data_IF_745633079682
#
_entry.id   IF_745633079682
#
_cell.length_a   1.000
_cell.length_b   1.000
_cell.length_c   1.000
_cell.angle_alpha   90.00
_cell.angle_beta   90.00
_cell.angle_gamma   90.00
#
_symmetry.space_group_name_H-M   'P 1'
#
loop_
_entity.id
_entity.type
_entity.pdbx_description
1 polymer ?
#
# COMPACT_ATOMS: atom_id res chain seq x y z
N UNK A 1 113.14 10.14 -26.31
CA UNK A 1 113.03 11.22 -25.41
C UNK A 1 111.32 11.32 -25.11
N UNK A 2 111.03 11.45 -23.99
CA UNK A 2 109.98 12.10 -23.49
C UNK A 2 109.26 12.57 -24.72
N UNK A 3 107.46 12.53 -24.59
CA UNK A 3 106.62 12.67 -23.31
C UNK A 3 105.18 12.52 -23.84
N UNK A 4 104.52 11.47 -23.35
CA UNK A 4 102.80 11.76 -23.31
C UNK A 4 102.14 13.26 -23.88
N UNK A 5 100.67 12.85 -24.70
CA UNK A 5 99.64 12.85 -24.36
C UNK A 5 98.41 12.56 -25.35
N UNK A 6 97.35 12.31 -25.41
CA UNK A 6 96.75 11.98 -26.06
C UNK A 6 95.19 12.43 -26.34
N UNK A 7 94.23 11.83 -27.58
CA UNK A 7 92.71 12.16 -27.19
C UNK A 7 92.27 12.44 -28.54
N UNK A 8 91.98 11.86 -29.15
CA UNK A 8 90.52 11.60 -30.29
C UNK A 8 89.54 12.98 -30.63
N UNK A 9 89.71 12.87 -32.40
CA UNK A 9 88.61 12.60 -32.93
C UNK A 9 87.13 14.26 -32.55
N UNK A 10 87.16 14.98 -33.35
CA UNK A 10 86.49 16.15 -34.21
C UNK A 10 85.70 15.44 -34.86
N UNK A 11 83.97 15.89 -34.41
CA UNK A 11 82.91 16.59 -35.05
C UNK A 11 82.46 15.44 -36.18
N UNK A 12 80.78 14.98 -36.59
CA UNK A 12 79.72 15.86 -36.19
C UNK A 12 78.47 15.37 -36.96
N UNK A 13 77.30 15.46 -36.87
CA UNK A 13 75.92 15.40 -37.31
C UNK A 13 75.15 13.98 -37.25
N UNK A 14 73.52 14.36 -36.54
CA UNK A 14 72.90 15.15 -36.24
C UNK A 14 71.56 14.48 -36.09
N UNK A 15 70.98 15.34 -34.40
CA UNK A 15 69.73 15.70 -34.69
C UNK A 15 68.10 14.65 -34.57
N UNK A 16 67.12 14.00 -34.06
CA UNK A 16 67.29 15.42 -33.10
C UNK A 16 65.85 14.70 -32.19
N UNK A 17 65.58 15.01 -31.23
CA UNK A 17 64.83 14.61 -29.57
C UNK A 17 64.07 16.10 -29.12
N UNK A 18 62.97 15.34 -28.60
CA UNK A 18 62.15 16.31 -27.41
C UNK A 18 61.34 18.08 -27.91
N UNK A 19 60.62 18.24 -26.89
CA UNK A 19 60.12 17.69 -25.93
C UNK A 19 58.85 18.90 -26.12
N UNK A 20 57.94 18.84 -25.28
CA UNK A 20 56.54 19.55 -24.94
C UNK A 20 57.18 20.88 -24.22
N UNK A 21 56.44 22.26 -24.28
CA UNK A 21 56.37 23.25 -23.20
C UNK A 21 55.30 23.69 -23.02
N UNK A 22 54.05 24.15 -22.13
CA UNK A 22 53.21 24.79 -21.54
C UNK A 22 53.62 26.02 -21.16
N UNK A 23 52.91 27.28 -21.65
CA UNK A 23 51.75 28.55 -20.83
C UNK A 23 51.66 29.89 -21.81
N UNK A 24 50.17 29.89 -21.41
CA UNK A 24 49.60 31.16 -21.36
C UNK A 24 49.75 32.67 -21.97
N UNK A 25 48.77 33.26 -22.19
CA UNK A 25 48.33 34.72 -22.41
C UNK A 25 48.42 35.22 -23.32
N UNK A 26 47.09 36.04 -23.43
CA UNK A 26 46.61 37.35 -24.61
C UNK A 26 46.94 38.07 -25.63
N UNK A 27 45.55 37.89 -26.20
CA UNK A 27 44.91 38.80 -27.33
C UNK A 27 43.79 39.52 -26.82
N UNK A 28 43.70 40.88 -26.69
CA UNK A 28 42.60 41.31 -26.85
C UNK A 28 41.71 42.28 -27.54
N UNK A 29 40.54 42.95 -28.00
CA UNK A 29 39.68 43.40 -28.32
C UNK A 29 38.75 42.97 -29.13
N UNK A 30 37.62 42.74 -28.55
CA UNK A 30 36.11 42.36 -28.95
C UNK A 30 35.90 44.00 -29.65
N UNK A 31 35.25 43.58 -31.09
CA UNK A 31 34.52 44.24 -31.83
C UNK A 31 33.26 43.45 -31.96
N UNK A 32 32.28 44.04 -30.65
CA UNK A 32 31.19 43.92 -30.45
C UNK A 32 30.21 44.95 -31.81
N UNK A 33 29.85 44.13 -32.73
CA UNK A 33 29.06 44.58 -33.19
C UNK A 33 27.31 44.68 -32.77
N UNK A 34 26.69 45.36 -32.26
CA UNK A 34 25.56 45.55 -31.60
C UNK A 34 24.52 45.70 -33.03
N UNK A 35 24.13 44.15 -32.98
CA UNK A 35 23.21 43.73 -34.10
C UNK A 35 22.18 43.39 -32.67
N UNK A 36 21.07 44.06 -32.12
CA UNK A 36 20.36 43.86 -31.58
C UNK A 36 19.31 42.18 -32.49
N UNK A 37 19.48 41.36 -32.00
CA UNK A 37 18.72 40.21 -32.94
C UNK A 37 16.92 41.06 -32.26
N UNK A 38 15.94 41.44 -33.22
CA UNK A 38 14.52 41.68 -33.16
C UNK A 38 14.06 40.24 -32.59
N UNK A 39 13.47 40.00 -30.95
CA UNK A 39 13.34 38.90 -30.49
C UNK A 39 11.71 38.80 -31.33
N UNK A 40 11.70 38.19 -32.26
CA UNK A 40 10.54 37.61 -31.93
C UNK A 40 10.04 36.92 -31.12
N UNK A 41 9.47 36.88 -30.20
CA UNK A 41 8.62 36.41 -28.74
C UNK A 41 8.16 35.29 -29.61
N UNK A 42 8.79 34.02 -29.99
CA UNK A 42 8.50 32.72 -30.19
C UNK A 42 8.08 32.55 -28.73
N UNK A 43 6.80 32.19 -28.07
CA UNK A 43 6.75 32.01 -27.09
C UNK A 43 6.36 30.43 -26.99
N UNK A 44 6.81 29.46 -27.87
CA UNK A 44 7.33 28.03 -27.89
C UNK A 44 8.88 28.22 -26.95
N UNK A 45 9.53 28.81 -27.23
CA UNK A 45 11.10 28.59 -26.90
C UNK A 45 11.21 29.14 -25.06
N UNK A 46 10.30 29.30 -24.81
CA UNK A 46 10.15 29.62 -23.20
C UNK A 46 9.23 28.54 -21.99
N UNK A 47 10.60 27.58 -21.74
CA UNK A 47 9.56 26.46 -20.54
C UNK A 47 8.45 27.02 -19.67
N UNK A 48 7.67 26.52 -19.04
CA UNK A 48 7.85 26.05 -18.05
C UNK A 48 8.68 25.54 -17.05
N UNK A 49 8.08 26.08 -15.63
CA UNK A 49 9.32 25.72 -14.51
C UNK A 49 8.68 24.54 -13.43
N UNK A 50 8.80 23.47 -13.03
CA UNK A 50 8.22 22.62 -12.57
C UNK A 50 8.93 22.18 -11.07
N UNK A 51 8.21 22.64 -9.98
CA UNK A 51 8.92 22.44 -8.83
C UNK A 51 7.79 21.67 -7.86
N UNK A 52 8.47 20.25 -8.12
CA UNK A 52 7.80 18.92 -7.46
C UNK A 52 8.15 18.40 -6.38
N UNK A 53 7.46 18.14 -5.01
CA UNK A 53 7.62 17.56 -4.19
C UNK A 53 6.95 16.11 -4.01
N UNK A 54 7.91 15.27 -3.87
CA UNK A 54 7.70 13.97 -4.04
C UNK A 54 7.44 13.20 -2.77
N UNK A 55 6.96 12.31 -2.52
CA UNK A 55 6.31 11.80 -1.45
C UNK A 55 7.41 11.17 -0.13
N UNK A 56 8.44 10.71 -0.73
CA UNK A 56 9.90 10.94 -0.24
C UNK A 56 10.38 12.35 0.47
N UNK A 57 9.66 13.39 0.51
CA UNK A 57 10.23 14.80 0.51
C UNK A 57 11.27 15.10 0.33
N UNK A 58 11.62 14.92 -0.96
CA UNK A 58 12.22 14.96 -2.28
C UNK A 58 12.03 16.04 -3.23
N UNK A 59 12.89 17.28 -3.22
CA UNK A 59 11.94 18.73 -4.15
C UNK A 59 12.88 18.17 -5.56
N UNK A 60 12.41 18.55 -6.69
CA UNK A 60 12.82 18.20 -7.75
C UNK A 60 12.39 19.47 -8.83
N UNK A 61 13.54 20.07 -9.26
CA UNK A 61 13.25 21.41 -10.20
C UNK A 61 13.55 21.18 -11.03
N UNK A 62 12.68 21.37 -12.63
CA UNK A 62 12.74 20.67 -13.76
C UNK A 62 12.24 22.00 -14.91
N UNK A 63 11.97 21.89 -16.00
CA UNK A 63 11.57 22.88 -17.08
C UNK A 63 11.41 21.90 -17.88
N UNK A 64 9.83 22.10 -18.48
CA UNK A 64 9.25 21.64 -19.02
C UNK A 64 8.51 22.32 -20.65
N UNK A 65 8.86 21.60 -22.00
CA UNK A 65 7.67 21.98 -23.04
C UNK A 65 6.58 21.29 -23.26
N UNK A 66 6.01 20.45 -22.17
CA UNK A 66 5.02 19.67 -22.12
C UNK A 66 3.84 20.47 -22.25
N UNK A 67 2.61 20.43 -22.74
CA UNK A 67 1.48 21.13 -22.63
C UNK A 67 0.69 20.76 -21.00
N UNK A 68 0.90 19.20 -20.79
CA UNK A 68 0.06 19.70 -19.04
C UNK A 68 1.09 18.78 -17.87
N UNK A 69 0.44 19.28 -17.04
CA UNK A 69 1.55 18.74 -15.59
C UNK A 69 1.45 17.19 -15.72
N UNK A 70 1.03 15.95 -16.21
CA UNK A 70 0.94 14.87 -16.43
C UNK A 70 2.08 14.53 -17.62
N UNK A 71 1.86 15.09 -18.64
CA UNK A 71 2.88 14.87 -19.46
C UNK A 71 4.06 15.48 -19.29
N UNK A 72 4.20 16.57 -18.35
CA UNK A 72 5.29 16.92 -17.90
C UNK A 72 6.12 15.95 -17.03
N UNK A 73 5.20 15.48 -16.06
CA UNK A 73 5.42 14.69 -15.07
C UNK A 73 6.10 13.09 -15.60
N UNK A 74 5.60 12.90 -16.87
CA UNK A 74 5.67 11.25 -17.35
C UNK A 74 7.37 11.63 -18.22
N UNK A 75 7.28 12.51 -19.08
CA UNK A 75 8.23 13.34 -19.69
C UNK A 75 9.77 13.08 -18.85
N UNK A 76 9.44 13.90 -17.54
CA UNK A 76 10.42 13.83 -16.56
C UNK A 76 11.01 12.12 -15.73
N UNK A 77 9.87 11.25 -16.42
CA UNK A 77 10.09 9.88 -15.54
C UNK A 77 9.45 9.82 -14.10
N UNK A 78 8.68 11.04 -13.60
CA UNK A 78 8.06 10.57 -12.37
C UNK A 78 6.76 9.77 -12.23
N UNK A 79 6.81 9.16 -11.64
CA UNK A 79 5.72 8.02 -11.95
C UNK A 79 4.73 8.38 -10.52
N UNK A 80 3.78 8.50 -11.01
CA UNK A 80 2.21 8.93 -10.46
C UNK A 80 1.48 7.80 -10.27
N UNK A 81 1.21 6.94 -9.46
CA UNK A 81 0.73 5.78 -8.56
C UNK A 81 -0.98 6.05 -9.10
N UNK A 82 -2.05 5.52 -9.64
CA UNK A 82 -3.52 5.54 -9.94
C UNK A 82 -4.13 6.22 -9.05
N UNK A 83 -3.65 5.24 -7.80
CA UNK A 83 -4.18 5.83 -6.11
C UNK A 83 -3.53 7.28 -5.89
N UNK A 84 -2.80 7.76 -6.35
CA UNK A 84 -1.89 9.51 -5.81
C UNK A 84 -2.72 10.48 -6.31
N UNK A 85 -2.76 10.93 -5.34
CA UNK A 85 -3.47 12.65 -5.23
C UNK A 85 -2.03 13.87 -5.74
N UNK A 86 -2.57 14.75 -6.87
CA UNK A 86 -1.76 15.57 -6.92
C UNK A 86 -2.03 16.84 -6.70
N UNK A 87 -1.31 17.86 -6.06
CA UNK A 87 -1.79 19.41 -5.60
C UNK A 87 -2.64 20.15 -6.56
N UNK A 88 -2.19 20.15 -7.50
CA UNK A 88 -2.72 20.54 -8.74
C UNK A 88 -3.52 19.19 -9.93
N UNK A 89 -4.27 19.81 -10.87
CA UNK A 89 -4.98 18.76 -11.62
C UNK A 89 -3.85 18.17 -12.36
N UNK A 90 -4.36 16.94 -13.01
CA UNK A 90 -3.31 16.39 -13.41
C UNK A 90 -2.81 16.75 -14.70
N UNK A 91 -4.18 17.50 -15.42
CA UNK A 91 -4.69 18.22 -17.40
C UNK A 91 -4.76 19.32 -17.17
N UNK A 92 -3.77 20.17 -16.01
CA UNK A 92 -3.41 21.81 -15.92
C UNK A 92 -2.78 21.73 -17.16
N UNK A 93 -2.92 22.86 -18.01
CA UNK A 93 -2.49 23.38 -18.80
C UNK A 93 -1.35 24.28 -18.25
N UNK A 94 -0.08 23.84 -18.59
CA UNK A 94 1.06 24.33 -18.63
C UNK A 94 1.28 25.70 -19.19
N UNK A 95 1.12 27.26 -18.53
CA UNK A 95 1.92 28.05 -19.66
C UNK A 95 2.81 28.43 -19.46
N UNK A 96 3.89 29.09 -21.19
CA UNK A 96 5.26 29.62 -21.02
C UNK A 96 5.39 30.61 -19.78
N UNK A 97 7.14 30.34 -19.33
CA UNK A 97 7.30 31.43 -18.45
C UNK A 97 7.16 31.19 -17.06
N UNK A 98 5.73 31.06 -16.97
CA UNK A 98 4.94 30.31 -15.41
C UNK A 98 5.71 29.16 -14.50
N UNK A 99 5.50 29.24 -13.45
CA UNK A 99 6.23 28.30 -12.60
C UNK A 99 5.08 27.64 -11.87
N UNK A 100 5.45 26.38 -11.82
CA UNK A 100 4.56 25.62 -10.41
C UNK A 100 4.89 24.54 -9.86
N UNK A 101 4.15 24.67 -8.69
CA UNK A 101 4.51 23.98 -7.32
C UNK A 101 3.12 23.06 -7.25
N UNK A 102 4.42 21.98 -7.37
CA UNK A 102 3.13 20.43 -7.22
C UNK A 102 4.00 19.61 -6.04
N UNK A 103 2.72 19.33 -5.31
CA UNK A 103 3.03 18.37 -4.27
C UNK A 103 2.12 17.00 -4.30
N UNK A 104 2.99 15.40 -4.96
CA UNK A 104 2.75 14.29 -5.36
C UNK A 104 2.23 13.74 -3.78
N UNK A 105 1.23 13.32 -3.26
CA UNK A 105 0.76 12.70 -2.45
C UNK A 105 0.38 11.45 -2.32
N UNK A 106 1.31 10.30 -1.66
CA UNK A 106 1.41 9.02 -2.07
C UNK A 106 0.06 8.01 -1.28
N UNK A 107 -0.76 7.30 -1.93
CA UNK A 107 -1.82 7.18 -1.46
C UNK A 107 -1.74 5.53 -1.85
N UNK A 108 -1.69 4.64 -0.88
CA UNK A 108 -1.14 3.20 -0.59
C UNK A 108 -2.75 2.37 -0.66
N UNK A 109 -3.06 1.28 -1.49
CA UNK A 109 -3.88 0.30 -1.35
C UNK A 109 -4.28 -0.45 -0.15
N UNK A 110 -5.55 -0.09 0.50
CA UNK A 110 -5.67 -1.48 1.51
C UNK A 110 -6.69 -1.82 1.24
N UNK A 111 -6.99 -3.33 2.09
CA UNK A 111 -8.72 -3.37 2.16
C UNK A 111 -9.08 -3.72 3.36
N UNK A 112 -10.33 -3.48 3.32
CA UNK A 112 -11.22 -3.74 5.03
C UNK A 112 -12.41 -4.42 4.42
N UNK A 113 -12.20 -5.81 5.45
CA UNK A 113 -13.28 -6.83 5.18
C UNK A 113 -14.10 -6.56 7.10
N UNK A 114 -15.68 -6.65 6.15
CA UNK A 114 -16.15 -6.72 7.80
C UNK A 114 -17.44 -7.82 7.07
N UNK A 115 -17.84 -8.61 8.13
CA UNK A 115 -18.17 -9.62 8.02
C UNK A 115 -18.35 -10.74 6.59
N UNK A 116 -17.15 -10.48 6.18
CA UNK A 116 -16.46 -11.56 4.83
C UNK A 116 -16.92 -10.68 3.97
N UNK A 117 -17.55 -9.39 3.83
CA UNK A 117 -17.14 -8.64 2.11
C UNK A 117 -16.25 -7.18 2.57
N UNK A 118 -15.44 -7.86 1.52
CA UNK A 118 -14.62 -7.15 1.52
C UNK A 118 -14.24 -5.84 0.16
N UNK A 119 -13.72 -4.64 0.58
CA UNK A 119 -13.74 -3.61 -0.01
C UNK A 119 -12.30 -2.97 -0.06
N UNK A 120 -12.09 -2.58 -1.17
CA UNK A 120 -10.40 -1.60 -1.31
C UNK A 120 -10.78 -0.78 -1.44
N UNK A 121 -9.70 0.12 -0.65
CA UNK A 121 -9.54 1.30 -0.31
C UNK A 121 -8.15 2.32 -0.95
N UNK A 122 -8.01 3.31 -1.06
CA UNK A 122 -6.67 4.15 -1.10
C UNK A 122 -7.06 5.10 0.68
N UNK A 123 -5.29 4.97 1.04
CA UNK A 123 -5.08 5.45 2.32
C UNK A 123 -4.30 6.57 2.09
N UNK A 124 -3.24 7.37 2.84
CA UNK A 124 -1.92 8.15 2.94
C UNK A 124 -1.35 7.08 3.71
N UNK A 125 0.02 7.20 3.88
CA UNK A 125 0.99 6.64 3.95
C UNK A 125 0.88 7.03 5.86
N UNK A 126 -0.19 5.99 6.31
CA UNK A 126 -0.06 6.22 8.18
C UNK A 126 0.12 4.58 8.67
N UNK A 127 0.49 4.65 9.78
CA UNK A 127 0.62 3.68 10.98
C UNK A 127 -0.70 2.74 10.48
N UNK A 128 -1.05 1.45 11.02
CA UNK A 128 -2.02 0.67 10.71
C UNK A 128 -3.14 0.75 11.93
N UNK A 129 -2.70 1.04 13.12
CA UNK A 129 -3.33 1.19 14.34
C UNK A 129 -4.23 2.69 13.45
N UNK A 130 -3.59 3.63 13.12
CA UNK A 130 -5.17 4.69 12.99
C UNK A 130 -5.85 4.67 11.42
N UNK A 131 -5.42 3.50 11.19
CA UNK A 131 -6.05 3.04 9.83
C UNK A 131 -7.61 2.16 10.55
N UNK A 132 -7.12 1.66 11.90
CA UNK A 132 -8.23 0.79 12.44
C UNK A 132 -8.86 1.61 13.35
N UNK A 133 -9.15 2.86 13.60
CA UNK A 133 -9.25 4.19 14.27
C UNK A 133 -9.99 4.12 13.06
N UNK A 134 -9.38 4.64 11.96
CA UNK A 134 -10.27 5.32 11.14
C UNK A 134 -11.84 4.27 9.94
N UNK A 135 -11.37 3.33 10.21
CA UNK A 135 -11.95 2.44 9.54
C UNK A 135 -13.53 2.03 10.59
N UNK A 136 -13.21 2.71 11.65
CA UNK A 136 -14.48 2.34 12.59
C UNK A 136 -14.15 0.91 13.33
N UNK A 137 -13.34 0.40 13.21
CA UNK A 137 -12.71 -1.57 13.02
C UNK A 137 -13.17 -1.50 15.23
N UNK A 138 -12.37 -0.38 15.72
CA UNK A 138 -11.83 0.02 16.92
C UNK A 138 -13.01 0.34 18.06
N UNK A 139 -14.54 0.64 16.90
CA UNK A 139 -15.82 0.89 17.77
C UNK A 139 -16.66 -0.63 17.85
N UNK A 140 -16.26 -1.54 16.86
CA UNK A 140 -17.10 -2.91 16.98
C UNK A 140 -16.91 -3.41 18.71
N UNK A 141 -17.54 -4.56 18.46
CA UNK A 141 -17.97 -5.45 19.65
C UNK A 141 -16.60 -6.22 19.82
N UNK A 142 -16.02 -6.88 20.69
CA UNK A 142 -15.19 -7.69 20.90
C UNK A 142 -15.33 -8.43 21.96
N UNK A 143 -16.13 -8.35 22.91
CA UNK A 143 -16.59 -9.41 23.95
C UNK A 143 -17.09 -10.61 23.66
N UNK A 144 -18.08 -10.83 22.63
CA UNK A 144 -18.23 -11.99 22.16
C UNK A 144 -17.43 -13.47 21.32
N UNK A 145 -15.75 -13.03 21.79
CA UNK A 145 -15.10 -13.28 20.36
C UNK A 145 -14.67 -12.90 19.06
N UNK A 146 -15.37 -12.23 18.61
CA UNK A 146 -15.02 -10.82 17.82
C UNK A 146 -13.53 -10.08 17.78
N UNK A 147 -13.00 -10.64 16.88
CA UNK A 147 -11.58 -9.87 16.82
C UNK A 147 -11.07 -9.26 15.49
N UNK A 148 -10.08 -8.36 15.42
CA UNK A 148 -9.47 -7.87 14.28
C UNK A 148 -8.54 -8.94 13.80
N UNK A 149 -8.26 -8.77 12.65
CA UNK A 149 -7.35 -9.60 11.94
C UNK A 149 -6.42 -8.80 11.18
N UNK A 150 -5.29 -8.56 11.21
CA UNK A 150 -4.51 -7.72 10.32
C UNK A 150 -3.27 -8.47 9.34
N UNK A 151 -3.23 -7.78 8.39
CA UNK A 151 -2.10 -8.46 7.25
C UNK A 151 -1.34 -7.75 6.80
N UNK A 152 0.06 -7.26 6.39
CA UNK A 152 0.54 -6.35 6.75
C UNK A 152 1.99 -6.56 6.28
N UNK A 153 3.19 -6.41 4.79
CA UNK A 153 4.17 -6.55 4.38
C UNK A 153 5.09 -5.97 5.51
N UNK A 154 4.35 -4.37 5.86
CA UNK A 154 5.44 -3.91 6.40
C UNK A 154 4.67 -3.15 8.13
N UNK A 155 5.32 -3.18 9.01
CA UNK A 155 4.30 -2.50 10.72
C UNK A 155 4.18 -1.12 10.52
N UNK A 156 5.40 -0.17 9.54
CA UNK A 156 5.46 0.83 9.09
C UNK A 156 4.59 1.50 8.19
N UNK A 157 4.03 0.74 7.93
CA UNK A 157 3.38 1.34 5.93
C UNK A 157 2.22 0.38 6.36
N UNK A 158 1.32 0.95 5.55
CA UNK A 158 -0.10 0.63 5.51
C UNK A 158 0.08 0.17 3.52
N UNK A 159 1.24 -0.12 3.01
CA UNK A 159 0.74 -0.39 1.67
C UNK A 159 0.90 -1.65 1.54
N UNK A 160 -0.30 -2.18 0.83
CA UNK A 160 -1.39 -3.00 0.82
C UNK A 160 -1.76 -3.89 2.10
N UNK A 161 -2.11 -3.06 3.08
CA UNK A 161 -2.46 -3.66 4.15
C UNK A 161 -3.96 -4.26 3.92
N UNK A 162 -4.20 -5.55 4.63
CA UNK A 162 -5.46 -6.46 4.85
C UNK A 162 -6.02 -6.23 5.97
N UNK A 163 -6.82 -5.59 6.40
CA UNK A 163 -7.62 -5.23 7.91
C UNK A 163 -8.70 -6.41 7.87
N UNK A 164 -8.92 -7.03 8.54
CA UNK A 164 -10.21 -7.88 8.48
C UNK A 164 -11.24 -7.50 10.10
N UNK A 165 -12.18 -7.35 9.79
CA UNK A 165 -12.83 -7.50 11.43
C UNK A 165 -13.76 -9.09 11.05
N UNK A 166 -13.34 -9.86 11.99
CA UNK A 166 -13.77 -11.12 12.16
C UNK A 166 -15.16 -11.18 13.17
N UNK A 167 -16.55 -11.04 12.46
CA UNK A 167 -17.93 -11.09 13.38
C UNK A 167 -17.53 -12.92 14.20
N UNK A 168 -18.16 -13.09 15.35
CA UNK A 168 -18.35 -14.34 16.28
C UNK A 168 -19.60 -13.70 16.56
N UNK A 169 -20.99 -14.88 16.41
CA UNK A 169 -21.99 -14.70 16.85
C UNK A 169 -22.20 -16.23 17.42
N UNK A 170 -22.97 -16.04 18.82
CA UNK A 170 -23.49 -17.46 20.08
C UNK A 170 -24.98 -17.24 19.80
N UNK A 171 -25.41 -18.56 19.25
CA UNK A 171 -26.74 -18.67 19.17
C UNK A 171 -27.35 -20.06 19.99
N UNK A 172 -28.03 -19.74 21.51
CA UNK A 172 -28.95 -20.73 22.29
C UNK A 172 -29.94 -21.54 21.00
N UNK A 173 -29.86 -22.77 21.08
CA UNK A 173 -31.03 -23.53 20.71
C UNK A 173 -31.48 -24.32 20.93
N UNK A 174 -32.66 -24.15 21.47
CA UNK A 174 -33.36 -25.05 22.43
C UNK A 174 -34.19 -26.49 21.32
N UNK A 175 -34.16 -27.51 21.55
CA UNK A 175 -35.00 -28.48 21.27
C UNK A 175 -35.41 -29.70 22.19
N UNK A 176 -36.79 -29.98 22.10
CA UNK A 176 -37.23 -30.80 22.93
C UNK A 176 -37.66 -32.17 22.26
N UNK A 177 -37.04 -32.90 23.27
CA UNK A 177 -37.07 -34.24 23.20
C UNK A 177 -38.21 -35.18 23.87
N UNK A 178 -38.89 -35.72 23.25
CA UNK A 178 -40.16 -36.65 24.02
C UNK A 178 -39.57 -38.18 24.61
N UNK A 179 -40.00 -38.31 26.16
CA UNK A 179 -39.07 -39.74 26.93
C UNK A 179 -40.58 -40.58 26.86
N UNK A 180 -40.80 -41.63 26.76
CA UNK A 180 -41.57 -42.42 26.34
C UNK A 180 -41.69 -43.09 28.20
N UNK A 181 -42.96 -43.27 28.40
CA UNK A 181 -43.09 -44.53 29.64
C UNK A 181 -43.04 -45.56 29.53
N UNK A 182 -42.86 -46.02 30.67
CA UNK A 182 -42.44 -47.92 30.83
C UNK A 182 -44.02 -48.47 31.41
N UNK A 183 -44.14 -49.87 31.06
CA UNK A 183 -45.43 -50.35 31.49
C UNK A 183 -44.69 -51.18 32.49
N UNK A 184 -45.31 -51.10 33.40
CA UNK A 184 -44.72 -52.33 34.99
C UNK A 184 -46.26 -52.96 35.04
N UNK A 185 -46.02 -54.41 34.94
CA UNK A 185 -47.52 -55.22 35.19
C UNK A 185 -47.48 -55.60 36.71
N UNK A 186 -48.58 -55.50 37.15
CA UNK A 186 -48.22 -56.02 38.78
C UNK A 186 -49.64 -57.43 38.85
N UNK A 187 -49.10 -58.30 39.41
CA UNK A 187 -50.29 -59.36 39.39
C UNK A 187 -51.65 -59.61 40.17
N UNK A 188 -53.18 -59.24 40.13
CA UNK A 188 -53.91 -58.97 40.91
C UNK A 188 -54.53 -60.43 41.13
N UNK A 189 -54.62 -60.60 42.48
CA UNK A 189 -54.88 -62.26 42.49
C UNK A 189 -56.92 -61.97 42.79
N UNK A 190 -57.73 -60.81 42.49
CA UNK A 190 -58.70 -61.14 42.15
C UNK A 190 -59.24 -60.78 40.73
N UNK A 191 -58.31 -60.65 40.10
CA UNK A 191 -58.75 -60.77 38.48
C UNK A 191 -58.76 -62.25 38.25
N UNK A 192 -59.51 -62.25 36.59
CA UNK A 192 -59.68 -63.31 36.12
C UNK A 192 -58.59 -63.65 35.32
N UNK A 193 -58.13 -64.87 35.43
CA UNK A 193 -56.92 -65.14 34.43
C UNK A 193 -57.32 -65.01 32.59
N UNK A 194 -56.43 -64.09 32.20
CA UNK A 194 -56.85 -63.64 30.76
C UNK A 194 -57.37 -62.60 30.80
N UNK A 195 -57.23 -62.05 31.79
CA UNK A 195 -57.84 -60.31 31.40
C UNK A 195 -56.41 -59.60 32.30
N UNK A 196 -56.47 -58.45 31.60
CA UNK A 196 -55.38 -57.28 31.95
C UNK A 196 -56.34 -55.89 31.81
N UNK A 197 -55.82 -54.99 32.99
CA UNK A 197 -56.76 -53.67 32.70
C UNK A 197 -55.68 -52.39 33.32
N UNK A 198 -55.87 -51.57 32.66
CA UNK A 198 -54.74 -50.36 32.81
C UNK A 198 -55.14 -49.99 34.04
N UNK A 199 -54.23 -49.73 35.23
CA UNK A 199 -54.14 -48.98 36.40
C UNK A 199 -54.14 -47.53 36.75
N UNK A 200 -53.09 -47.42 35.41
CA UNK A 200 -52.73 -45.76 35.49
C UNK A 200 -52.02 -45.63 34.43
N UNK A 201 -52.60 -44.69 33.76
CA UNK A 201 -51.71 -43.97 32.37
C UNK A 201 -50.70 -43.85 32.68
N UNK A 202 -49.59 -44.15 31.42
CA UNK A 202 -48.39 -43.40 31.08
C UNK A 202 -48.57 -42.27 30.59
N UNK A 203 -47.66 -41.03 30.84
CA UNK A 203 -47.83 -40.15 30.63
C UNK A 203 -46.13 -39.71 30.02
N UNK A 204 -46.28 -39.40 28.77
CA UNK A 204 -44.85 -39.02 28.47
C UNK A 204 -44.45 -37.84 28.80
N UNK A 205 -43.15 -38.32 29.27
CA UNK A 205 -42.05 -37.06 29.80
C UNK A 205 -41.55 -35.93 28.41
N UNK A 206 -40.76 -35.11 28.94
CA UNK A 206 -40.09 -34.39 28.00
C UNK A 206 -38.78 -33.30 28.96
N UNK A 207 -37.97 -33.86 27.74
CA UNK A 207 -36.57 -33.05 28.41
C UNK A 207 -36.35 -31.92 27.22
N UNK A 208 -35.13 -30.90 27.57
CA UNK A 208 -34.54 -30.06 26.58
C UNK A 208 -33.62 -30.33 26.43
N UNK A 209 -33.04 -30.22 24.85
CA UNK A 209 -31.30 -30.42 25.15
C UNK A 209 -31.12 -29.16 24.31
N UNK A 210 -30.21 -28.22 25.21
CA UNK A 210 -30.07 -26.85 25.10
C UNK A 210 -28.28 -26.68 23.93
N UNK A 211 -28.73 -26.21 22.73
CA UNK A 211 -27.50 -26.36 22.21
C UNK A 211 -26.51 -24.86 22.21
N UNK A 212 -25.60 -24.69 22.05
CA UNK A 212 -24.97 -23.33 21.53
C UNK A 212 -24.06 -23.71 20.45
N UNK A 213 -24.95 -22.57 19.42
CA UNK A 213 -24.23 -22.32 18.29
C UNK A 213 -23.27 -20.89 18.15
N UNK A 214 -22.14 -21.50 17.65
CA UNK A 214 -21.19 -20.09 16.95
C UNK A 214 -20.71 -20.59 15.61
N UNK A 215 -21.16 -19.33 15.09
CA UNK A 215 -21.10 -18.33 13.82
C UNK A 215 -19.94 -17.20 13.39
N UNK A 216 -18.93 -17.47 12.43
CA UNK A 216 -18.21 -16.67 12.41
C UNK A 216 -18.31 -16.05 10.76
N UNK A 217 -18.47 -14.66 11.05
CA UNK A 217 -18.93 -13.66 9.43
C UNK A 217 -20.45 -14.21 9.20
N UNK A 218 -21.78 -14.88 9.88
CA UNK A 218 -22.78 -15.50 9.52
C UNK A 218 -22.53 -17.00 8.90
N UNK A 219 -21.06 -17.96 9.15
CA UNK A 219 -20.77 -19.42 8.66
C UNK A 219 -20.56 -19.48 9.58
N UNK A 220 -21.76 -20.93 9.86
CA UNK A 220 -21.59 -21.68 11.03
C UNK A 220 -20.08 -22.55 11.03
N UNK A 221 -20.08 -22.46 12.52
CA UNK A 221 -18.22 -22.64 12.34
C UNK A 221 -18.76 -24.09 13.62
N UNK A 222 -19.34 -24.26 14.67
CA UNK A 222 -19.89 -25.26 15.63
C UNK A 222 -20.74 -25.21 16.64
N UNK A 223 -21.12 -26.52 17.19
CA UNK A 223 -22.30 -26.90 17.62
C UNK A 223 -21.54 -27.31 19.12
N UNK A 224 -22.28 -27.09 20.45
CA UNK A 224 -22.01 -27.31 21.91
C UNK A 224 -23.19 -27.77 22.59
N UNK A 225 -23.54 -28.51 23.29
CA UNK A 225 -24.50 -29.78 23.83
C UNK A 225 -24.21 -29.07 25.63
#
# INVERSE_FOLDING_TARGET
>A
MKYKINVALTRKILRGSYLLILALLIVPAVLVLNEQPTLLTNSKLIPAQLIVRTPDDQTLEFTTFEPTVIEALDAAQISVGEKDTLSLPDNLPLSAGNSYQIEIIKRNNVTLSYAGLAVEAAAPDLPIAELISRSGFDLLNMEDGSRIEQQVADSESNAGAVISYVDVEHKTEKVLEEIPFSTVTVNDPEMYIGESKVRTEGIVGQRALIYDDIYENGIFLSRTQ
#
